data_IF_616615175418
#
_entry.id   IF_616615175418
#
_cell.length_a   1.000
_cell.length_b   1.000
_cell.length_c   1.000
_cell.angle_alpha   90.00
_cell.angle_beta   90.00
_cell.angle_gamma   90.00
#
_symmetry.space_group_name_H-M   'P 1'
#
loop_
_entity.id
_entity.type
_entity.pdbx_description
1 polymer ?
#
# COMPACT_ATOMS: atom_id res chain seq x y z
N UNK A 1 47.71 28.66 38.15
CA UNK A 1 46.48 29.03 37.55
C UNK A 1 45.90 28.30 37.52
N UNK A 2 44.81 28.44 38.09
CA UNK A 2 43.56 27.61 38.39
C UNK A 2 42.33 27.56 37.09
N UNK A 3 42.27 26.27 36.16
CA UNK A 3 41.45 26.64 35.31
C UNK A 3 39.58 26.10 35.70
N UNK A 4 38.80 26.62 36.76
CA UNK A 4 37.40 26.65 37.20
C UNK A 4 36.86 27.67 37.07
N UNK A 5 36.93 28.44 35.96
CA UNK A 5 35.83 29.44 35.92
C UNK A 5 34.95 29.28 34.52
N UNK A 6 34.68 28.61 33.92
CA UNK A 6 34.16 28.75 32.51
C UNK A 6 32.74 27.88 31.94
N UNK A 7 32.39 27.18 32.88
CA UNK A 7 31.13 26.59 32.66
C UNK A 7 29.50 26.92 33.61
N UNK A 8 29.90 28.03 34.24
CA UNK A 8 28.64 28.41 34.45
C UNK A 8 27.40 29.24 34.06
N UNK A 9 27.80 30.02 32.62
CA UNK A 9 27.03 30.71 31.84
C UNK A 9 26.09 30.26 31.18
N UNK A 10 26.28 28.53 30.60
CA UNK A 10 25.23 28.23 29.83
C UNK A 10 24.05 27.30 30.19
N UNK A 11 24.12 27.65 31.72
CA UNK A 11 23.21 26.81 32.48
C UNK A 11 22.10 28.09 32.88
N UNK A 12 22.08 29.39 32.29
CA UNK A 12 21.68 29.85 32.88
C UNK A 12 20.67 30.63 32.15
N UNK A 13 20.77 30.41 30.79
CA UNK A 13 20.17 31.02 29.22
C UNK A 13 18.74 29.68 29.63
N UNK A 14 19.49 28.41 29.57
CA UNK A 14 18.42 27.55 29.57
C UNK A 14 17.47 27.57 30.32
N UNK A 15 17.10 27.88 31.70
CA UNK A 15 16.31 27.86 32.78
C UNK A 15 15.29 29.24 32.26
N UNK A 16 16.08 30.48 32.03
CA UNK A 16 15.23 31.55 31.24
C UNK A 16 14.04 31.43 30.04
N UNK A 17 14.86 30.25 28.98
CA UNK A 17 14.03 30.40 28.10
C UNK A 17 12.82 29.06 28.16
N UNK A 18 13.06 28.63 29.17
CA UNK A 18 12.06 27.48 30.33
C UNK A 18 10.74 27.98 30.82
N UNK A 19 11.59 29.24 31.60
CA UNK A 19 10.20 30.11 32.01
C UNK A 19 9.23 31.02 31.22
N UNK A 20 9.87 31.71 29.65
CA UNK A 20 8.91 32.58 28.88
C UNK A 20 8.00 31.39 28.21
N UNK A 21 8.21 30.00 28.38
CA UNK A 21 6.89 29.50 27.76
C UNK A 21 6.30 29.09 28.55
N UNK A 22 6.41 29.18 29.75
CA UNK A 22 5.23 28.76 30.87
C UNK A 22 3.79 30.07 30.99
N UNK A 23 4.17 31.22 30.59
CA UNK A 23 3.25 32.43 30.39
C UNK A 23 2.18 32.45 29.59
N UNK A 24 2.50 32.12 27.99
CA UNK A 24 1.77 32.21 26.69
C UNK A 24 0.61 30.69 26.48
N UNK A 25 0.02 30.52 27.66
CA UNK A 25 -1.05 29.52 27.53
C UNK A 25 -2.33 29.48 28.31
N UNK A 26 -3.05 30.91 28.69
CA UNK A 26 -4.41 30.83 29.05
C UNK A 26 -4.82 31.79 28.26
N UNK A 27 -5.57 31.77 26.84
CA UNK A 27 -6.84 32.30 26.42
C UNK A 27 -7.58 31.32 26.62
N UNK A 28 -8.71 31.07 27.60
CA UNK A 28 -9.65 30.73 28.07
C UNK A 28 -10.83 30.98 26.61
N UNK A 29 -10.82 30.89 25.68
CA UNK A 29 -12.04 31.09 24.80
C UNK A 29 -13.31 30.05 25.15
N UNK A 30 -14.36 30.41 25.49
CA UNK A 30 -15.41 30.40 25.74
C UNK A 30 -15.33 28.83 24.99
N UNK A 31 -15.48 28.05 25.76
CA UNK A 31 -16.40 26.22 25.27
C UNK A 31 -17.68 26.43 24.84
N UNK A 32 -18.27 26.74 23.78
CA UNK A 32 -19.49 26.26 23.14
C UNK A 32 -19.46 24.91 23.39
N UNK A 33 -20.95 24.95 23.83
CA UNK A 33 -21.02 23.17 24.34
C UNK A 33 -20.65 22.23 23.20
N UNK A 34 -19.57 21.46 23.41
CA UNK A 34 -19.35 20.46 22.24
C UNK A 34 -20.43 19.43 21.98
N UNK A 35 -20.62 18.81 20.84
CA UNK A 35 -21.66 17.89 20.68
C UNK A 35 -21.26 16.42 21.67
N UNK A 36 -22.07 16.18 22.15
CA UNK A 36 -21.67 14.75 23.16
C UNK A 36 -21.16 13.44 22.52
N UNK A 37 -20.78 13.68 21.10
CA UNK A 37 -20.60 12.47 20.45
C UNK A 37 -19.04 12.56 19.65
N UNK A 38 -18.44 11.85 20.35
CA UNK A 38 -16.72 11.90 19.81
C UNK A 38 -16.94 10.74 19.02
N UNK A 39 -16.49 11.08 17.73
CA UNK A 39 -15.75 10.18 16.35
C UNK A 39 -14.64 10.15 16.50
N UNK A 40 -13.61 8.73 16.49
CA UNK A 40 -12.42 8.86 16.03
C UNK A 40 -12.62 8.33 14.63
N UNK A 41 -11.51 8.19 13.61
CA UNK A 41 -11.84 8.22 12.67
C UNK A 41 -10.46 6.99 11.89
N UNK A 42 -9.96 5.92 11.60
CA UNK A 42 -9.27 5.34 11.27
C UNK A 42 -9.59 4.77 9.55
N UNK A 43 -8.69 5.25 8.48
CA UNK A 43 -8.33 5.48 7.54
C UNK A 43 -7.74 6.15 6.38
N UNK A 44 -7.03 4.68 5.03
CA UNK A 44 -6.24 6.23 4.39
C UNK A 44 -7.18 6.70 3.40
N UNK A 45 -8.13 7.57 3.82
CA UNK A 45 -8.78 8.64 2.77
C UNK A 45 -8.61 9.93 3.35
N UNK A 46 -8.63 10.71 2.35
CA UNK A 46 -9.25 12.54 2.68
C UNK A 46 -9.61 12.49 4.47
N UNK A 47 -9.27 12.58 5.48
CA UNK A 47 -9.69 12.53 6.47
C UNK A 47 -10.26 14.05 6.86
N UNK A 48 -9.76 15.02 6.22
CA UNK A 48 -9.74 16.57 6.67
C UNK A 48 -11.44 16.74 5.95
N UNK A 49 -11.40 15.94 4.40
CA UNK A 49 -12.50 16.14 4.18
C UNK A 49 -13.70 15.78 4.59
N UNK A 50 -13.55 14.40 5.37
CA UNK A 50 -14.45 13.22 6.11
C UNK A 50 -14.90 14.16 7.19
N UNK A 51 -13.95 15.31 8.01
CA UNK A 51 -14.28 15.44 9.55
C UNK A 51 -15.00 17.17 8.83
N UNK A 52 -14.28 17.37 7.37
CA UNK A 52 -15.47 19.13 6.95
C UNK A 52 -16.77 18.84 7.05
N UNK A 53 -17.49 17.97 6.26
CA UNK A 53 -18.38 17.33 5.95
C UNK A 53 -19.38 16.86 6.83
N UNK A 54 -18.68 16.34 8.12
CA UNK A 54 -19.38 15.71 9.33
C UNK A 54 -18.90 16.60 10.26
N UNK A 55 -19.15 17.08 10.15
CA UNK A 55 -18.92 18.80 11.22
C UNK A 55 -20.13 18.70 12.38
N UNK A 56 -21.06 17.52 12.76
CA UNK A 56 -21.92 17.55 13.48
C UNK A 56 -21.59 16.78 15.21
N UNK A 57 -20.34 15.95 14.86
CA UNK A 57 -19.79 15.35 16.01
C UNK A 57 -18.34 15.85 16.02
N UNK A 58 -18.24 15.43 17.02
CA UNK A 58 -16.28 15.94 17.72
C UNK A 58 -15.64 15.01 16.83
N UNK A 59 -14.86 15.18 16.39
CA UNK A 59 -13.38 14.74 15.67
C UNK A 59 -12.37 14.33 16.61
N UNK A 60 -12.29 12.95 17.52
CA UNK A 60 -11.14 12.88 18.33
C UNK A 60 -9.86 12.09 17.71
N UNK A 61 -8.14 12.26 18.03
CA UNK A 61 -7.62 11.83 17.95
C UNK A 61 -6.97 10.93 18.33
N UNK A 62 -7.57 10.35 19.37
CA UNK A 62 -7.34 8.96 20.23
C UNK A 62 -8.47 8.35 20.05
N UNK A 63 -8.78 7.15 19.87
CA UNK A 63 -9.35 5.95 19.71
C UNK A 63 -10.14 5.82 21.71
N UNK A 64 -9.14 6.18 22.19
CA UNK A 64 -9.28 5.74 23.71
C UNK A 64 -10.44 6.97 24.31
N UNK A 65 -10.40 8.02 23.68
CA UNK A 65 -10.92 9.58 23.96
C UNK A 65 -12.98 9.28 23.13
N UNK A 66 -12.84 8.19 21.87
CA UNK A 66 -14.26 8.43 21.30
C UNK A 66 -14.75 7.54 22.03
N UNK A 67 -16.46 7.72 21.33
CA UNK A 67 -17.89 6.78 22.09
C UNK A 67 -18.22 6.43 20.65
N UNK A 68 -17.25 6.51 19.33
CA UNK A 68 -17.78 5.63 18.60
C UNK A 68 -16.27 5.82 17.30
N UNK A 69 -16.01 4.78 16.94
CA UNK A 69 -14.44 4.37 16.53
C UNK A 69 -15.15 3.73 15.29
N UNK A 70 -14.51 4.54 13.94
CA UNK A 70 -14.99 3.90 12.72
C UNK A 70 -13.23 3.99 12.13
N UNK A 71 -13.41 2.35 11.68
CA UNK A 71 -12.28 2.00 10.67
C UNK A 71 -12.83 1.63 9.45
N UNK A 72 -12.01 2.21 8.33
CA UNK A 72 -12.00 2.20 7.34
C UNK A 72 -10.78 1.38 6.42
N UNK A 73 -11.76 -0.29 5.91
CA UNK A 73 -10.64 -0.45 5.24
C UNK A 73 -10.86 -0.97 3.58
N UNK A 74 -9.90 -0.63 3.25
CA UNK A 74 -10.04 -1.20 1.36
C UNK A 74 -9.15 -1.80 1.17
N UNK A 75 -10.20 -2.67 -0.24
CA UNK A 75 -9.92 -3.31 -1.45
C UNK A 75 -9.72 -3.35 -2.74
N UNK A 76 -8.53 -3.72 -3.47
CA UNK A 76 -9.28 -3.62 -5.22
C UNK A 76 -10.21 -4.53 -4.93
N UNK A 77 -11.47 -4.16 -6.06
CA UNK A 77 -12.57 -4.87 -6.21
C UNK A 77 -12.68 -5.30 -7.69
N UNK A 78 -13.66 -6.04 -8.44
CA UNK A 78 -13.79 -6.61 -9.97
C UNK A 78 -14.37 -5.41 -10.47
N UNK A 79 -14.35 -3.95 -10.25
CA UNK A 79 -14.68 -3.44 -11.30
C UNK A 79 -13.27 -2.16 -11.30
N UNK A 80 -12.35 -2.68 -11.33
CA UNK A 80 -11.02 -1.48 -11.40
C UNK A 80 -11.22 -0.84 -9.85
N UNK A 81 -12.42 -0.59 -9.49
CA UNK A 81 -12.12 0.46 -8.25
C UNK A 81 -11.95 -0.46 -6.80
N UNK A 82 -12.67 -0.09 -6.00
CA UNK A 82 -12.14 -0.55 -4.49
C UNK A 82 -13.54 -0.03 -3.83
N UNK A 83 -13.73 -1.62 -2.85
CA UNK A 83 -14.47 -1.66 -1.73
C UNK A 83 -14.13 -0.80 -0.25
N UNK A 84 -15.11 -0.51 0.08
CA UNK A 84 -14.63 0.16 1.26
C UNK A 84 -15.04 -0.19 2.20
N UNK A 85 -14.50 -1.35 3.14
CA UNK A 85 -15.69 -1.74 4.44
C UNK A 85 -15.47 -0.84 5.83
N UNK A 86 -16.46 -0.30 6.11
CA UNK A 86 -16.62 0.75 7.36
C UNK A 86 -17.35 -0.06 8.30
N UNK A 87 -16.45 -0.35 9.56
CA UNK A 87 -17.04 -0.63 10.49
C UNK A 87 -17.11 0.72 11.89
N UNK A 88 -17.97 0.64 12.52
CA UNK A 88 -18.36 1.29 13.26
C UNK A 88 -18.74 0.84 14.73
N UNK A 89 -17.70 0.58 15.71
CA UNK A 89 -17.91 0.07 16.76
C UNK A 89 -17.75 0.92 18.41
N UNK A 90 -19.01 1.07 18.56
CA UNK A 90 -19.55 1.52 19.68
C UNK A 90 -18.29 1.42 20.98
N UNK A 91 -18.63 2.73 22.09
CA UNK A 91 -17.24 2.58 22.96
C UNK A 91 -18.43 3.39 24.15
N UNK A 92 -18.52 3.07 25.45
CA UNK A 92 -18.75 3.87 26.68
C UNK A 92 -20.30 3.79 26.52
N UNK A 93 -20.97 5.26 26.46
CA UNK A 93 -22.63 4.99 26.15
C UNK A 93 -22.99 4.14 24.87
N UNK A 94 -22.48 3.75 23.88
CA UNK A 94 -22.70 3.12 22.53
C UNK A 94 -22.17 1.33 22.96
N UNK A 95 -21.39 1.50 24.20
CA UNK A 95 -21.31 -0.32 23.70
C UNK A 95 -21.99 -1.33 23.15
N UNK A 96 -21.52 -2.07 22.99
CA UNK A 96 -22.08 -3.23 21.62
C UNK A 96 -22.77 -2.85 21.10
N UNK A 97 -22.79 -1.46 20.23
CA UNK A 97 -23.30 -1.33 19.01
C UNK A 97 -22.29 -1.40 17.94
N UNK A 98 -22.64 -2.27 17.06
CA UNK A 98 -21.70 -2.27 15.69
C UNK A 98 -22.56 -2.28 14.56
N UNK A 99 -22.13 -1.23 13.92
CA UNK A 99 -22.25 -0.85 12.52
C UNK A 99 -21.70 -1.30 11.41
N UNK A 100 -22.29 -2.35 10.77
CA UNK A 100 -21.17 -2.11 9.21
C UNK A 100 -21.97 -1.44 7.84
N UNK A 101 -20.95 -1.03 7.16
CA UNK A 101 -21.49 -0.86 5.69
C UNK A 101 -20.37 -1.17 4.30
N UNK A 102 -20.97 -0.99 3.33
CA UNK A 102 -20.06 -1.62 2.38
C UNK A 102 -20.24 -0.09 1.35
N UNK A 103 -19.36 0.52 0.76
CA UNK A 103 -19.45 1.64 -0.25
C UNK A 103 -18.50 1.16 -1.40
N UNK A 104 -18.62 0.84 -2.67
CA UNK A 104 -18.45 0.08 -3.72
C UNK A 104 -18.01 1.30 -5.06
N UNK A 105 -16.59 1.05 -5.14
CA UNK A 105 -16.08 2.28 -6.23
C UNK A 105 -15.50 1.41 -7.58
N UNK A 106 -15.59 2.36 -8.41
CA UNK A 106 -15.10 1.58 -9.93
C UNK A 106 -14.35 2.58 -10.73
N UNK A 107 -13.57 2.11 -11.29
CA UNK A 107 -12.58 3.01 -11.92
C UNK A 107 -13.19 4.21 -12.66
N UNK A 108 -14.20 4.69 -13.14
CA UNK A 108 -14.38 5.88 -13.78
C UNK A 108 -14.73 6.95 -12.78
N UNK A 109 -14.96 6.66 -12.15
CA UNK A 109 -15.29 7.58 -10.41
C UNK A 109 -13.81 8.56 -10.34
N UNK A 110 -14.35 9.48 -10.78
CA UNK A 110 -13.22 10.83 -10.02
C UNK A 110 -13.25 10.83 -8.11
N UNK A 111 -11.93 11.24 -7.98
CA UNK A 111 -11.69 11.67 -6.30
C UNK A 111 -12.84 11.51 -5.56
N UNK A 112 -13.50 13.20 -6.30
CA UNK A 112 -14.38 13.89 -5.91
C UNK A 112 -15.92 12.89 -5.46
N UNK A 113 -16.12 12.03 -6.04
CA UNK A 113 -17.30 11.18 -6.43
C UNK A 113 -17.10 10.24 -5.23
N UNK A 114 -15.60 9.79 -5.06
CA UNK A 114 -15.39 8.45 -4.08
C UNK A 114 -15.37 8.97 -2.51
N UNK A 115 -14.82 10.32 -2.49
CA UNK A 115 -15.20 11.07 -1.31
C UNK A 115 -16.41 11.34 -0.60
N UNK A 116 -17.00 11.59 -1.70
CA UNK A 116 -18.21 12.33 -1.22
C UNK A 116 -19.43 10.94 -0.84
N UNK A 117 -19.21 9.85 -1.79
CA UNK A 117 -19.69 8.47 -1.13
C UNK A 117 -19.15 7.99 -0.21
N UNK A 118 -18.44 8.08 0.20
CA UNK A 118 -17.63 7.62 1.21
C UNK A 118 -18.31 8.44 2.54
N UNK A 119 -18.18 9.35 2.33
CA UNK A 119 -19.06 10.61 3.43
C UNK A 119 -20.74 10.43 3.25
N UNK A 120 -21.59 9.85 2.49
CA UNK A 120 -22.38 9.74 2.41
C UNK A 120 -23.19 8.46 3.17
N UNK A 121 -22.22 7.58 2.90
CA UNK A 121 -22.05 6.09 3.55
C UNK A 121 -22.15 6.11 5.51
N UNK A 122 -21.18 7.46 5.55
CA UNK A 122 -20.85 7.77 7.04
C UNK A 122 -21.80 8.20 7.42
N UNK A 123 -22.56 9.25 6.99
CA UNK A 123 -23.66 9.95 7.31
C UNK A 123 -24.59 9.03 7.88
N UNK A 124 -24.76 8.06 6.69
CA UNK A 124 -26.13 7.19 6.80
C UNK A 124 -25.89 5.97 8.20
N UNK A 125 -24.66 5.82 8.02
CA UNK A 125 -24.17 4.64 9.75
C UNK A 125 -24.33 5.95 10.91
N UNK A 126 -23.48 6.66 11.11
CA UNK A 126 -24.08 7.66 12.24
C UNK A 126 -25.57 7.33 12.48
N UNK A 127 -26.27 7.62 12.16
CA UNK A 127 -27.75 7.90 12.57
C UNK A 127 -27.67 6.80 13.16
N UNK A 128 -27.46 5.12 12.94
CA UNK A 128 -28.24 4.19 14.03
C UNK A 128 -27.30 4.89 15.77
N UNK A 129 -26.64 5.75 15.90
CA UNK A 129 -25.88 6.33 17.03
C UNK A 129 -26.74 7.57 17.55
N UNK A 130 -27.14 8.71 15.96
CA UNK A 130 -27.55 10.05 16.40
C UNK A 130 -29.05 9.93 17.40
N UNK A 131 -29.78 8.52 16.67
CA UNK A 131 -30.81 8.20 17.15
C UNK A 131 -30.79 7.60 18.91
N UNK A 132 -29.60 7.44 19.43
CA UNK A 132 -29.73 7.39 20.86
C UNK A 132 -28.69 8.65 21.40
N UNK A 133 -28.72 9.74 20.80
CA UNK A 133 -28.18 10.65 21.53
C UNK A 133 -28.68 11.69 22.06
N UNK A 134 -28.34 12.80 22.62
CA UNK A 134 -28.80 14.27 22.69
C UNK A 134 -29.12 14.76 21.41
N UNK A 135 -28.84 14.38 20.55
CA UNK A 135 -29.05 15.10 19.41
C UNK A 135 -30.30 14.51 18.78
N UNK A 136 -31.32 13.54 18.92
CA UNK A 136 -31.98 12.43 18.39
C UNK A 136 -32.76 13.43 18.17
N UNK A 137 -33.40 14.34 18.80
CA UNK A 137 -34.93 15.80 18.66
C UNK A 137 -34.33 16.60 17.39
N UNK A 138 -32.48 16.92 17.05
CA UNK A 138 -32.63 18.11 15.87
C UNK A 138 -31.74 17.69 14.99
N UNK A 139 -32.32 15.79 14.55
CA UNK A 139 -32.01 15.00 13.17
C UNK A 139 -33.04 15.67 12.27
N UNK A 140 -33.04 16.17 11.60
CA UNK A 140 -33.93 16.00 10.29
C UNK A 140 -33.75 15.12 8.86
N UNK A 141 -34.33 14.39 8.98
CA UNK A 141 -33.60 13.55 7.55
C UNK A 141 -35.04 13.62 6.54
N UNK A 142 -34.48 13.35 5.37
CA UNK A 142 -35.59 13.44 4.20
C UNK A 142 -35.03 12.25 3.71
N UNK A 143 -35.92 11.48 3.24
CA UNK A 143 -36.43 9.95 2.13
C UNK A 143 -36.80 10.62 1.52
N UNK A 144 -35.65 10.67 -0.09
CA UNK A 144 -36.55 10.97 -1.09
C UNK A 144 -36.91 9.94 -1.95
N UNK A 145 -38.33 9.42 -2.37
CA UNK A 145 -38.55 8.74 -2.71
C UNK A 145 -37.91 8.16 -4.62
N UNK A 146 -36.87 9.52 -4.83
CA UNK A 146 -36.79 8.63 -6.63
C UNK A 146 -35.65 7.81 -6.78
N UNK A 147 -35.21 7.94 -5.77
CA UNK A 147 -33.66 6.55 -5.71
C UNK A 147 -35.07 4.84 -5.20
N UNK A 148 -35.96 4.98 -4.64
CA UNK A 148 -36.82 3.87 -4.44
C UNK A 148 -37.51 3.05 -5.24
N UNK A 149 -38.07 3.86 -6.48
CA UNK A 149 -38.92 3.08 -7.83
C UNK A 149 -37.80 2.72 -8.43
N UNK A 150 -36.28 3.08 -8.64
CA UNK A 150 -35.07 2.47 -9.23
C UNK A 150 -34.88 1.12 -8.87
N UNK A 151 -34.99 0.60 -7.91
CA UNK A 151 -34.48 -0.37 -6.99
C UNK A 151 -35.11 -2.13 -7.17
N UNK A 152 -36.49 -1.51 -8.49
CA UNK A 152 -36.98 -3.01 -9.08
C UNK A 152 -36.00 -3.45 -10.12
N UNK A 153 -35.35 -4.72 -9.35
CA UNK A 153 -34.64 -5.66 -9.70
C UNK A 153 -33.98 -4.54 -11.15
N UNK A 154 -32.73 -4.10 -11.13
CA UNK A 154 -31.65 -4.03 -11.83
C UNK A 154 -30.51 -5.26 -12.10
N UNK A 155 -31.39 -6.16 -12.00
CA UNK A 155 -30.46 -7.23 -13.13
C UNK A 155 -29.19 -6.59 -13.57
N UNK A 156 -28.88 -6.10 -13.43
CA UNK A 156 -27.56 -5.81 -13.99
C UNK A 156 -27.12 -6.57 -14.85
N UNK A 157 -27.42 -6.87 -16.25
CA UNK A 157 -26.72 -7.55 -17.24
C UNK A 157 -25.69 -6.97 -17.61
N UNK A 158 -24.46 -7.48 -16.65
CA UNK A 158 -23.10 -7.25 -17.36
C UNK A 158 -22.37 -7.68 -17.89
N UNK A 159 -22.49 -7.05 -19.48
CA UNK A 159 -22.20 -7.59 -20.92
C UNK A 159 -20.95 -8.14 -20.70
N UNK A 160 -19.91 -7.99 -19.25
CA UNK A 160 -18.30 -8.13 -19.93
C UNK A 160 -18.82 -9.38 -18.69
N UNK A 161 -19.31 -9.54 -17.70
CA UNK A 161 -19.27 -10.99 -16.91
C UNK A 161 -18.20 -10.91 -16.23
N UNK A 162 -18.38 -9.56 -15.47
CA UNK A 162 -16.90 -9.28 -14.37
C UNK A 162 -15.54 -9.38 -14.86
N UNK A 163 -15.53 -9.32 -16.38
CA UNK A 163 -14.25 -8.55 -16.76
C UNK A 163 -13.88 -7.45 -17.28
N UNK A 164 -13.17 -6.60 -16.43
CA UNK A 164 -12.40 -5.17 -16.47
C UNK A 164 -11.14 -5.60 -17.77
N UNK A 165 -11.00 -4.37 -18.19
CA UNK A 165 -9.67 -3.88 -19.24
C UNK A 165 -9.39 -3.11 -19.11
N UNK A 166 -7.81 -2.68 -18.51
CA UNK A 166 -7.40 -1.10 -18.76
C UNK A 166 -6.69 -1.49 -19.73
N UNK A 167 -6.35 -0.25 -20.30
CA UNK A 167 -5.06 0.19 -21.58
C UNK A 167 -4.43 1.55 -20.76
N UNK A 168 -3.22 1.73 -20.18
CA UNK A 168 -2.33 3.08 -20.27
C UNK A 168 -1.34 2.79 -20.80
N UNK A 169 -1.36 4.63 -20.38
CA UNK A 169 0.38 4.51 -20.86
C UNK A 169 0.71 6.41 -20.21
N UNK A 170 2.11 5.67 -20.15
CA UNK A 170 3.16 7.02 -18.89
C UNK A 170 4.14 7.42 -20.09
N UNK A 171 4.30 8.55 -19.89
CA UNK A 171 5.74 9.63 -20.35
C UNK A 171 5.96 10.60 -19.89
N UNK A 172 7.62 9.98 -19.18
CA UNK A 172 8.57 11.13 -18.03
C UNK A 172 9.62 11.79 -18.84
N UNK A 173 9.52 12.72 -19.14
CA UNK A 173 10.66 13.82 -19.21
C UNK A 173 11.44 14.30 -18.64
N UNK A 174 12.81 13.71 -18.06
CA UNK A 174 13.19 14.55 -17.12
C UNK A 174 14.84 14.66 -17.84
N UNK A 175 15.69 16.74 -17.65
CA UNK A 175 16.18 17.00 -18.66
C UNK A 175 16.59 17.88 -17.88
N UNK A 176 17.93 17.89 -17.85
CA UNK A 176 19.24 19.18 -16.77
C UNK A 176 20.26 19.47 -17.80
N UNK A 177 20.96 19.69 -17.51
CA UNK A 177 22.70 20.28 -18.34
C UNK A 177 23.44 19.47 -18.69
N UNK A 178 23.36 18.64 -17.95
CA UNK A 178 24.39 17.38 -18.75
C UNK A 178 23.46 15.92 -18.30
N UNK A 179 22.50 16.06 -18.74
CA UNK A 179 21.78 14.77 -18.34
C UNK A 179 19.74 14.96 -19.26
N UNK A 180 19.96 13.97 -19.72
CA UNK A 180 18.42 13.84 -20.47
C UNK A 180 18.10 12.46 -20.55
N UNK A 181 16.76 12.65 -20.09
CA UNK A 181 16.19 11.26 -20.13
C UNK A 181 14.78 11.08 -20.30
N UNK A 182 14.29 10.02 -21.10
CA UNK A 182 13.17 10.23 -21.24
C UNK A 182 12.39 8.66 -21.60
N UNK A 183 11.33 8.08 -20.83
CA UNK A 183 10.98 6.62 -20.59
C UNK A 183 9.37 7.20 -20.97
N UNK A 184 8.71 5.81 -21.32
CA UNK A 184 7.78 5.57 -21.82
C UNK A 184 7.03 4.38 -21.48
N UNK A 185 5.99 4.11 -20.52
CA UNK A 185 5.61 2.92 -20.27
C UNK A 185 4.05 3.08 -21.27
N UNK A 186 4.04 1.81 -21.78
CA UNK A 186 2.65 1.19 -22.18
C UNK A 186 1.88 -0.06 -21.73
N UNK A 187 0.55 0.21 -20.97
CA UNK A 187 0.16 -1.67 -20.70
C UNK A 187 -0.97 -1.92 -20.84
N UNK A 188 -1.23 -2.81 -20.67
CA UNK A 188 -2.90 -3.60 -21.09
C UNK A 188 -2.76 -4.36 -19.57
N UNK A 189 -3.86 -4.37 -18.76
CA UNK A 189 -4.26 -5.29 -17.64
C UNK A 189 -5.99 -5.43 -18.31
N UNK A 190 -6.08 -6.82 -17.73
CA UNK A 190 -7.48 -7.72 -17.40
C UNK A 190 -7.51 -8.08 -15.95
N UNK A 191 -8.77 -7.88 -15.53
CA UNK A 191 -9.13 -8.67 -14.29
C UNK A 191 -10.18 -9.17 -14.72
N UNK A 192 -10.20 -10.73 -14.40
CA UNK A 192 -12.06 -10.93 -14.07
C UNK A 192 -11.87 -12.05 -12.53
N UNK A 193 -12.78 -11.61 -11.85
CA UNK A 193 -12.87 -11.51 -10.36
C UNK A 193 -14.53 -12.32 -10.17
N UNK A 194 -14.66 -13.20 -9.72
CA UNK A 194 -15.75 -14.17 -9.37
C UNK A 194 -15.25 -14.66 -7.90
N UNK A 195 -16.58 -15.25 -6.65
CA UNK A 195 -16.08 -16.08 -5.92
C UNK A 195 -15.74 -17.04 -5.62
N UNK A 196 -14.94 -17.70 -6.92
CA UNK A 196 -14.76 -18.89 -7.64
C UNK A 196 -13.18 -18.91 -8.14
N UNK A 197 -13.34 -18.07 -8.97
CA UNK A 197 -11.99 -17.35 -10.38
C UNK A 197 -11.13 -16.42 -9.71
N UNK A 198 -10.24 -16.12 -9.79
CA UNK A 198 -9.70 -15.21 -10.44
C UNK A 198 -8.29 -15.31 -11.54
N UNK A 199 -8.54 -14.82 -12.51
CA UNK A 199 -8.28 -14.47 -14.05
C UNK A 199 -7.37 -13.12 -14.16
N UNK A 200 -6.37 -13.26 -14.12
CA UNK A 200 -5.65 -11.69 -14.65
C UNK A 200 -4.45 -12.06 -15.83
N UNK A 201 -4.00 -10.83 -16.50
CA UNK A 201 -3.40 -10.37 -17.39
C UNK A 201 -2.78 -9.50 -17.36
N UNK A 202 -1.52 -9.31 -17.36
CA UNK A 202 -0.50 -8.05 -17.45
C UNK A 202 0.10 -8.04 -19.04
N UNK A 203 -0.04 -7.16 -19.67
CA UNK A 203 1.10 -6.44 -20.69
C UNK A 203 1.74 -5.83 -20.79
N UNK A 204 2.97 -5.51 -19.99
CA UNK A 204 3.82 -4.12 -20.10
C UNK A 204 5.04 -3.78 -21.59
N UNK A 205 4.92 -2.13 -21.72
CA UNK A 205 6.20 -2.93 -22.53
C UNK A 205 6.73 -0.88 -21.76
N UNK A 206 7.92 -1.06 -21.68
CA UNK A 206 8.46 -0.28 -20.64
C UNK A 206 10.28 0.00 -21.13
N UNK A 207 10.26 1.75 -21.86
CA UNK A 207 11.61 1.82 -22.81
C UNK A 207 12.04 2.96 -22.16
N UNK A 208 13.19 3.21 -21.69
CA UNK A 208 14.05 4.20 -20.77
C UNK A 208 15.32 4.57 -22.36
N UNK A 209 15.24 5.72 -21.97
CA UNK A 209 16.54 6.27 -23.20
C UNK A 209 17.36 7.40 -22.07
N UNK A 210 18.14 7.46 -21.77
CA UNK A 210 19.19 8.45 -21.11
C UNK A 210 20.64 8.85 -21.83
N UNK A 211 20.60 9.62 -21.37
CA UNK A 211 21.97 10.61 -22.08
C UNK A 211 22.31 11.44 -20.84
N UNK A 212 23.91 11.00 -21.00
CA UNK A 212 24.73 11.72 -20.06
C UNK A 212 26.05 12.46 -20.82
N UNK A 213 26.08 14.07 -20.54
CA UNK A 213 26.90 14.70 -21.25
C UNK A 213 28.35 14.29 -20.10
N UNK A 214 29.62 13.71 -20.03
CA UNK A 214 30.65 14.59 -19.77
C UNK A 214 31.99 14.57 -20.54
N UNK A 215 32.95 15.87 -19.79
CA UNK A 215 34.07 16.32 -20.98
C UNK A 215 34.22 16.46 -22.44
N UNK A 216 33.04 17.06 -22.90
CA UNK A 216 32.64 16.84 -24.39
C UNK A 216 31.81 15.09 -25.27
N UNK A 217 32.14 14.26 -24.26
CA UNK A 217 31.80 12.95 -24.67
C UNK A 217 30.45 13.02 -24.24
N UNK A 218 29.90 12.11 -24.74
CA UNK A 218 27.99 11.58 -24.87
C UNK A 218 27.72 10.19 -24.42
N UNK A 219 27.24 9.94 -23.72
CA UNK A 219 27.54 8.52 -23.07
C UNK A 219 25.89 8.14 -23.38
N UNK A 220 25.19 7.21 -23.67
CA UNK A 220 23.91 6.62 -24.40
C UNK A 220 22.87 5.14 -23.56
N UNK A 221 22.29 5.32 -22.90
CA UNK A 221 21.63 4.19 -22.31
C UNK A 221 20.57 3.71 -22.52
N UNK A 222 20.01 2.90 -23.37
CA UNK A 222 18.44 2.41 -23.75
C UNK A 222 18.27 1.11 -23.24
N UNK A 223 17.35 1.66 -22.12
CA UNK A 223 16.96 -0.09 -21.43
C UNK A 223 15.10 -0.16 -21.76
N UNK A 224 15.27 -1.47 -22.36
CA UNK A 224 14.05 -2.17 -23.29
C UNK A 224 13.44 -3.19 -22.09
N UNK A 225 12.25 -3.51 -21.81
CA UNK A 225 11.56 -4.43 -20.64
C UNK A 225 10.20 -4.44 -21.60
N UNK A 226 9.74 -5.63 -22.02
CA UNK A 226 8.73 -6.04 -22.35
C UNK A 226 8.19 -7.39 -21.52
N UNK A 227 6.75 -7.04 -21.07
CA UNK A 227 6.17 -8.10 -20.35
C UNK A 227 5.09 -8.73 -20.55
N UNK A 228 4.95 -10.25 -20.59
CA UNK A 228 2.88 -10.85 -20.38
C UNK A 228 3.30 -11.36 -19.45
N UNK A 229 2.54 -11.14 -18.14
CA UNK A 229 2.00 -12.34 -16.62
C UNK A 229 0.23 -12.41 -16.87
N UNK A 230 0.38 -13.86 -16.72
CA UNK A 230 -1.30 -14.67 -16.53
C UNK A 230 -0.86 -15.53 -15.29
N UNK A 231 -2.58 -14.90 -15.17
CA UNK A 231 -2.14 -16.13 -13.56
C UNK A 231 -3.92 -16.75 -13.52
N UNK A 232 -4.39 -18.20 -13.18
CA UNK A 232 -5.67 -18.69 -13.46
C UNK A 232 -5.88 -19.08 -11.86
N UNK A 233 -6.76 -18.31 -11.29
CA UNK A 233 -6.86 -18.72 -9.56
C UNK A 233 -7.85 -19.43 -9.39
N UNK A 234 -7.92 -20.55 -8.77
CA UNK A 234 -9.29 -21.10 -8.10
C UNK A 234 -9.83 -21.00 -6.85
N UNK A 235 -10.58 -20.59 -6.06
CA UNK A 235 -10.81 -20.52 -4.87
C UNK A 235 -11.80 -22.66 -4.40
N UNK A 236 -10.80 -22.97 -3.44
CA UNK A 236 -11.25 -24.27 -3.26
C UNK A 236 -12.24 -24.46 -1.93
N UNK A 237 -11.57 -23.92 -1.12
CA UNK A 237 -12.38 -23.43 0.02
C UNK A 237 -12.47 -21.62 0.67
N UNK A 238 -12.78 -22.19 1.89
CA UNK A 238 -12.52 -20.58 2.69
C UNK A 238 -11.33 -20.24 2.94
N UNK A 239 -10.36 -21.35 2.76
CA UNK A 239 -8.88 -21.49 3.44
C UNK A 239 -7.99 -22.02 2.12
N UNK A 240 -8.54 -22.70 1.09
CA UNK A 240 -7.35 -22.94 0.33
C UNK A 240 -7.42 -22.31 -1.18
N UNK A 241 -6.59 -22.03 -1.98
CA UNK A 241 -6.82 -21.83 -3.14
C UNK A 241 -5.37 -22.58 -3.66
N UNK A 242 -5.73 -22.69 -4.96
CA UNK A 242 -4.75 -23.46 -6.08
C UNK A 242 -4.80 -22.32 -7.61
N UNK A 243 -3.60 -22.41 -7.85
CA UNK A 243 -3.75 -21.44 -9.63
C UNK A 243 -2.41 -21.67 -10.01
N UNK A 244 -2.39 -21.24 -11.32
CA UNK A 244 -1.29 -21.68 -12.57
C UNK A 244 -1.03 -19.96 -12.80
N UNK A 245 0.34 -19.72 -13.06
CA UNK A 245 0.99 -18.45 -13.17
C UNK A 245 1.63 -18.95 -14.59
N UNK A 246 1.72 -18.19 -15.56
CA UNK A 246 2.81 -18.40 -16.71
C UNK A 246 2.74 -16.98 -17.17
N UNK A 247 4.43 -16.70 -17.62
CA UNK A 247 4.83 -15.69 -19.03
C UNK A 247 5.66 -15.48 -19.34
N UNK A 248 6.00 -14.07 -20.21
CA UNK A 248 7.43 -14.35 -20.87
C UNK A 248 7.95 -12.71 -20.67
N UNK A 249 9.13 -12.71 -20.35
CA UNK A 249 9.90 -11.52 -20.63
C UNK A 249 11.03 -11.43 -21.66
N UNK A 250 10.83 -10.24 -21.80
CA UNK A 250 12.24 -9.44 -22.63
C UNK A 250 12.90 -8.74 -21.50
N UNK A 251 14.53 -8.53 -21.24
CA UNK A 251 14.65 -7.36 -20.34
C UNK A 251 16.28 -7.25 -20.28
N UNK A 252 16.77 -6.21 -21.15
CA UNK A 252 17.92 -5.76 -21.23
C UNK A 252 19.10 -5.50 -20.21
N UNK A 253 18.32 -5.01 -19.05
CA UNK A 253 19.25 -5.18 -17.66
C UNK A 253 19.14 -5.63 -17.41
N UNK A 254 18.95 -6.85 -17.33
CA UNK A 254 18.95 -8.25 -16.44
C UNK A 254 19.48 -9.41 -17.62
N UNK A 255 19.82 -8.99 -18.69
CA UNK A 255 20.44 -9.63 -19.77
C UNK A 255 19.78 -10.71 -20.16
N UNK A 256 18.44 -10.34 -20.46
CA UNK A 256 17.43 -10.95 -20.93
C UNK A 256 17.11 -10.82 -22.42
N UNK A 257 17.46 -11.81 -23.17
CA UNK A 257 16.83 -11.64 -24.41
C UNK A 257 15.08 -12.21 -24.61
N UNK A 258 14.77 -13.61 -24.34
CA UNK A 258 13.64 -13.93 -23.59
C UNK A 258 13.90 -15.00 -22.78
N UNK A 259 12.52 -14.88 -21.84
CA UNK A 259 12.26 -15.79 -20.48
C UNK A 259 11.05 -16.22 -20.99
N UNK A 260 10.91 -17.39 -20.96
CA UNK A 260 8.86 -17.75 -20.59
C UNK A 260 9.01 -18.30 -19.40
N UNK A 261 8.21 -18.53 -18.36
CA UNK A 261 7.88 -19.55 -17.28
C UNK A 261 6.66 -19.82 -16.88
N UNK A 262 6.43 -20.92 -16.41
CA UNK A 262 5.07 -21.60 -16.19
C UNK A 262 5.17 -22.50 -14.47
N UNK A 263 4.81 -21.41 -13.53
CA UNK A 263 4.44 -21.97 -12.05
C UNK A 263 3.09 -22.27 -11.60
N UNK A 264 2.94 -23.83 -11.60
CA UNK A 264 1.73 -24.05 -10.61
C UNK A 264 1.85 -23.83 -8.96
N UNK A 265 0.89 -23.20 -8.31
CA UNK A 265 0.98 -22.73 -7.25
C UNK A 265 -0.71 -23.79 -6.31
N UNK A 266 0.05 -23.71 -4.92
CA UNK A 266 -1.45 -24.04 -3.60
C UNK A 266 -0.99 -23.04 -2.73
N UNK A 267 -2.07 -22.46 -1.76
CA UNK A 267 -1.82 -21.79 -1.02
C UNK A 267 -2.89 -21.90 0.32
N UNK A 268 -2.48 -21.99 1.25
CA UNK A 268 -3.65 -22.08 2.57
C UNK A 268 -3.43 -20.92 3.51
N UNK A 269 -4.68 -20.20 3.39
CA UNK A 269 -4.96 -19.26 4.72
C UNK A 269 -5.14 -19.94 5.93
N UNK A 270 -4.31 -19.56 7.32
CA UNK A 270 -5.16 -19.96 8.22
C UNK A 270 -6.60 -18.87 8.61
N UNK A 271 -6.75 -18.26 8.34
CA UNK A 271 -8.12 -17.34 8.45
C UNK A 271 -8.79 -17.46 7.43
N UNK A 272 -10.05 -17.35 7.41
CA UNK A 272 -11.07 -17.39 6.45
C UNK A 272 -10.95 -16.00 5.31
N UNK A 273 -11.20 -16.46 3.90
CA UNK A 273 -11.03 -15.34 2.88
C UNK A 273 -11.79 -14.03 3.44
N UNK A 274 -13.18 -14.18 3.85
CA UNK A 274 -13.60 -12.88 4.48
C UNK A 274 -13.10 -11.98 5.52
N UNK A 275 -12.18 -13.01 6.23
CA UNK A 275 -11.18 -11.76 7.21
C UNK A 275 -10.20 -11.27 6.77
N UNK A 276 -9.61 -11.49 5.15
CA UNK A 276 -8.23 -10.84 4.65
C UNK A 276 -7.91 -9.61 4.63
N UNK A 277 -9.10 -8.95 4.48
CA UNK A 277 -9.19 -7.20 5.28
C UNK A 277 -8.69 -6.89 6.72
N UNK A 278 -8.68 -7.78 7.63
CA UNK A 278 -8.43 -7.53 9.27
C UNK A 278 -7.40 -7.87 9.43
N UNK A 279 -7.16 -9.65 9.02
CA UNK A 279 -6.07 -9.96 9.23
C UNK A 279 -5.77 -11.54 8.27
N UNK A 280 -4.41 -11.84 8.15
CA UNK A 280 -4.38 -12.73 7.13
C UNK A 280 -3.24 -13.43 7.54
N UNK A 281 -2.98 -14.92 7.38
CA UNK A 281 -1.54 -15.37 7.17
C UNK A 281 -1.60 -16.46 6.46
N UNK A 282 -1.02 -16.49 5.37
CA UNK A 282 -0.80 -17.30 4.12
C UNK A 282 0.30 -17.77 4.05
N UNK A 283 0.70 -19.06 3.57
CA UNK A 283 1.50 -19.90 2.90
C UNK A 283 1.29 -20.33 1.70
N UNK A 284 1.62 -19.71 1.01
CA UNK A 284 1.67 -20.30 -0.40
C UNK A 284 2.88 -21.18 -1.33
N UNK A 285 2.54 -22.48 -1.35
CA UNK A 285 3.71 -22.84 -2.51
C UNK A 285 3.97 -23.01 -4.15
N UNK A 286 4.93 -22.42 -4.67
CA UNK A 286 4.98 -22.88 -5.96
C UNK A 286 5.98 -23.93 -5.93
N UNK A 287 5.94 -24.23 -7.24
CA UNK A 287 6.85 -24.92 -8.29
C UNK A 287 6.72 -24.11 -9.78
N UNK A 288 7.97 -24.46 -10.49
CA UNK A 288 7.90 -24.21 -11.81
C UNK A 288 8.81 -24.19 -12.44
N UNK A 289 8.92 -23.95 -13.58
CA UNK A 289 10.10 -24.21 -14.27
C UNK A 289 10.14 -22.94 -15.24
N UNK A 290 11.37 -22.24 -15.67
CA UNK A 290 11.71 -21.16 -16.67
C UNK A 290 12.89 -21.54 -17.60
N UNK A 291 12.71 -21.15 -18.36
CA UNK A 291 13.92 -21.07 -19.68
C UNK A 291 14.29 -19.68 -20.26
N UNK A 292 15.37 -19.39 -20.02
CA UNK A 292 16.33 -17.65 -20.49
C UNK A 292 16.88 -18.00 -21.74
N UNK A 293 17.02 -16.95 -22.98
CA UNK A 293 17.77 -16.95 -23.54
C UNK A 293 18.37 -16.12 -23.11
N UNK A 294 19.84 -15.36 -23.22
CA UNK A 294 20.40 -14.30 -22.90
C UNK A 294 20.99 -13.30 -23.80
N UNK A 295 21.18 -12.12 -23.63
CA UNK A 295 21.38 -11.18 -24.89
C UNK A 295 23.07 -11.95 -24.60
N UNK A 296 23.44 -11.72 -23.98
CA UNK A 296 25.26 -11.94 -23.38
C UNK A 296 25.65 -13.50 -22.94
N UNK A 297 26.33 -14.21 -23.00
CA UNK A 297 26.63 -15.51 -22.67
C UNK A 297 26.89 -14.82 -20.78
N UNK A 298 26.69 -15.63 -20.10
CA UNK A 298 26.48 -15.35 -18.78
C UNK A 298 27.72 -15.83 -18.13
N UNK A 299 28.15 -15.18 -16.88
CA UNK A 299 29.48 -15.56 -16.52
C UNK A 299 29.63 -17.28 -16.00
N UNK A 300 28.56 -17.87 -16.72
CA UNK A 300 28.54 -19.38 -16.23
C UNK A 300 28.90 -19.56 -17.81
N UNK A 301 29.27 -19.52 -19.17
CA UNK A 301 29.23 -19.50 -20.41
C UNK A 301 28.27 -19.65 -20.91
N UNK A 302 26.89 -19.71 -20.86
CA UNK A 302 25.56 -20.05 -21.21
C UNK A 302 24.86 -18.98 -21.83
N UNK A 303 24.20 -19.20 -22.85
CA UNK A 303 23.58 -18.71 -24.30
C UNK A 303 22.04 -18.36 -23.38
N UNK A 304 21.57 -19.92 -23.16
CA UNK A 304 20.43 -19.82 -22.61
C UNK A 304 20.24 -21.63 -21.62
N UNK A 305 19.30 -21.36 -20.48
CA UNK A 305 19.10 -22.36 -19.81
C UNK A 305 17.94 -22.59 -19.33
N UNK A 306 17.41 -23.95 -19.13
CA UNK A 306 16.12 -24.13 -18.56
C UNK A 306 16.47 -24.79 -16.95
N UNK A 307 15.60 -23.86 -16.17
CA UNK A 307 15.20 -24.38 -14.66
C UNK A 307 14.11 -24.59 -14.12
N UNK A 308 14.58 -25.58 -13.29
CA UNK A 308 13.09 -25.49 -12.44
C UNK A 308 13.61 -25.13 -10.64
N UNK A 309 12.64 -24.18 -10.56
CA UNK A 309 12.38 -23.81 -9.75
C UNK A 309 11.31 -24.24 -8.22
N UNK A 310 11.36 -23.87 -6.98
CA UNK A 310 10.57 -23.77 -6.41
C UNK A 310 10.19 -22.69 -5.26
N UNK A 311 9.58 -22.31 -4.79
CA UNK A 311 9.24 -20.99 -3.65
C UNK A 311 8.19 -21.47 -2.82
N UNK A 312 8.77 -20.88 -1.41
CA UNK A 312 7.27 -21.00 -0.27
C UNK A 312 7.22 -18.91 0.01
N UNK A 313 6.40 -18.90 0.04
CA UNK A 313 5.65 -17.71 0.22
C UNK A 313 4.67 -17.71 1.71
N UNK A 314 5.54 -16.86 2.84
CA UNK A 314 4.45 -16.59 4.05
C UNK A 314 4.32 -15.54 4.14
N UNK A 315 2.81 -15.12 4.42
CA UNK A 315 2.64 -13.16 4.05
C UNK A 315 1.92 -13.84 5.87
N UNK A 316 1.97 -12.23 6.38
CA UNK A 316 1.34 -12.14 7.51
C UNK A 316 0.72 -10.28 7.63
N UNK A 317 -0.57 -10.16 7.48
CA UNK A 317 -1.27 -9.20 7.77
C UNK A 317 -2.39 -8.92 8.72
N UNK A 318 -1.95 -8.35 9.48
CA UNK A 318 -2.78 -7.75 10.75
C UNK A 318 -3.25 -6.30 10.63
N UNK A 319 -4.89 -5.62 10.59
CA UNK A 319 -4.66 -4.39 10.45
C UNK A 319 -6.30 -4.22 11.93
N UNK A 320 -5.70 -3.72 12.92
CA UNK A 320 -6.32 -3.74 13.98
C UNK A 320 -6.51 -1.79 14.76
N UNK A 321 -7.30 -2.11 15.48
CA UNK A 321 -7.20 -0.65 16.25
C UNK A 321 -6.20 -0.42 16.89
N UNK A 322 -5.28 -1.26 17.07
CA UNK A 322 -3.88 -0.88 17.78
C UNK A 322 -2.81 -0.76 16.79
N UNK A 323 -3.15 -1.09 15.35
CA UNK A 323 -1.82 -0.89 14.57
C UNK A 323 -2.02 -1.64 13.28
N UNK A 324 -1.05 -1.82 12.47
CA UNK A 324 -0.98 -2.09 11.17
C UNK A 324 0.25 -3.05 11.41
N UNK A 325 0.87 -4.40 11.35
CA UNK A 325 1.18 -5.01 10.73
C UNK A 325 1.29 -5.79 9.33
N UNK A 326 2.34 -5.59 8.47
CA UNK A 326 2.52 -6.20 7.19
C UNK A 326 4.11 -6.99 7.31
N UNK A 327 4.22 -8.50 7.11
CA UNK A 327 5.70 -8.99 6.81
C UNK A 327 5.12 -9.91 5.79
N UNK A 328 6.44 -10.21 4.81
CA UNK A 328 6.37 -11.21 3.95
C UNK A 328 7.46 -11.70 3.71
N UNK A 329 7.72 -12.94 4.15
CA UNK A 329 9.13 -14.03 3.74
C UNK A 329 8.79 -14.72 2.82
N UNK A 330 9.73 -14.37 1.58
CA UNK A 330 9.96 -15.64 0.30
C UNK A 330 11.18 -16.29 0.35
N UNK A 331 10.93 -17.54 0.43
CA UNK A 331 12.22 -18.57 -0.33
C UNK A 331 12.13 -18.94 -1.24
N UNK A 332 13.59 -18.98 -2.04
CA UNK A 332 13.16 -19.71 -3.17
C UNK A 332 15.06 -20.90 -3.81
N UNK A 333 14.58 -21.39 -4.86
CA UNK A 333 15.95 -21.97 -4.73
C UNK A 333 15.72 -22.93 -6.24
N UNK A 334 16.58 -23.08 -6.58
CA UNK A 334 16.81 -24.16 -8.00
C UNK A 334 16.81 -25.44 -7.68
N UNK A 335 15.96 -25.98 -8.55
CA UNK A 335 15.48 -28.15 -7.67
C UNK A 335 17.03 -28.64 -8.58
N UNK A 336 17.42 -28.10 -9.17
CA UNK A 336 18.78 -28.96 -9.55
C UNK A 336 20.19 -28.61 -9.01
N UNK A 337 20.07 -26.85 -8.25
CA UNK A 337 21.48 -26.36 -7.43
C UNK A 337 20.83 -25.79 -6.42
N UNK A 338 20.91 -26.26 -5.10
CA UNK A 338 19.62 -25.48 -4.19
C UNK A 338 21.21 -24.69 -3.31
N UNK A 339 22.44 -24.34 -3.97
CA UNK A 339 23.38 -23.30 -4.03
C UNK A 339 22.98 -22.05 -4.46
N UNK A 340 22.02 -21.98 -5.49
CA UNK A 340 21.37 -20.65 -6.00
C UNK A 340 19.88 -20.79 -5.33
N UNK A 341 19.94 -19.90 -4.50
CA UNK A 341 18.83 -19.31 -3.59
C UNK A 341 18.83 -18.03 -3.30
N UNK A 342 17.47 -17.36 -2.78
CA UNK A 342 17.22 -15.88 -2.60
C UNK A 342 15.84 -16.54 -1.27
N UNK A 343 16.61 -15.14 -0.32
CA UNK A 343 15.75 -14.81 0.76
C UNK A 343 15.18 -13.73 0.69
N UNK A 344 13.80 -13.64 0.51
CA UNK A 344 13.85 -11.85 1.09
C UNK A 344 12.68 -11.98 2.39
N UNK A 345 12.72 -10.88 2.70
CA UNK A 345 12.16 -10.48 4.25
C UNK A 345 11.67 -8.90 3.70
N UNK A 346 10.33 -8.63 3.61
CA UNK A 346 10.19 -7.11 3.59
C UNK A 346 9.28 -6.90 5.25
N UNK A 347 9.36 -6.32 6.36
CA UNK A 347 8.38 -5.60 7.05
C UNK A 347 7.76 -4.20 7.11
N UNK A 348 6.80 -3.95 7.52
CA UNK A 348 6.30 -2.77 7.50
C UNK A 348 5.40 -3.00 9.04
N UNK A 349 5.42 -2.95 10.05
CA UNK A 349 5.22 -2.51 11.48
C UNK A 349 4.52 -0.73 11.85
N UNK A 350 3.51 -0.67 12.35
CA UNK A 350 2.58 0.56 12.43
C UNK A 350 1.70 0.26 13.98
N UNK A 351 2.51 0.47 14.87
CA UNK A 351 1.88 0.01 16.15
C UNK A 351 2.25 1.11 17.61
N UNK A 352 0.44 1.92 18.06
CA UNK A 352 0.79 2.15 19.05
C UNK A 352 0.38 1.77 20.21
N UNK A 353 1.51 1.83 21.07
CA UNK A 353 2.02 1.33 22.22
C UNK A 353 1.04 1.73 23.19
N UNK A 354 0.25 3.50 23.54
CA UNK A 354 -0.12 3.76 24.35
C UNK A 354 -1.06 5.16 23.16
N UNK A 355 -1.42 5.81 24.24
CA UNK A 355 -2.30 7.15 23.85
C UNK A 355 -1.45 8.18 23.59
N UNK A 356 -1.56 8.37 22.08
CA UNK A 356 -0.45 9.16 21.77
C UNK A 356 1.06 8.96 21.25
N UNK A 357 1.17 7.61 21.50
CA UNK A 357 3.05 7.30 21.06
C UNK A 357 2.82 6.12 20.20
N UNK A 358 3.05 6.01 19.09
CA UNK A 358 3.51 5.04 17.81
C UNK A 358 4.97 5.05 17.05
N UNK A 359 4.95 3.61 17.42
CA UNK A 359 6.33 3.23 16.95
C UNK A 359 6.12 2.37 15.46
N UNK A 360 7.05 2.91 14.64
CA UNK A 360 6.99 2.75 13.27
C UNK A 360 8.29 1.52 12.41
N UNK A 361 8.17 0.81 12.08
CA UNK A 361 8.86 -0.09 11.49
C UNK A 361 8.95 -0.59 10.02
N UNK A 362 9.68 0.04 9.19
CA UNK A 362 9.95 -0.81 8.07
C UNK A 362 11.51 -1.37 8.17
N UNK A 363 11.46 -2.27 7.18
CA UNK A 363 12.58 -3.12 6.51
C UNK A 363 12.64 -4.46 5.20
N UNK A 364 13.17 -4.20 4.49
CA UNK A 364 13.93 -5.13 3.57
C UNK A 364 14.76 -5.61 3.84
N UNK A 365 15.09 -7.27 3.56
CA UNK A 365 16.58 -7.81 3.76
C UNK A 365 16.09 -8.76 2.78
N UNK A 366 17.07 -9.29 1.83
CA UNK A 366 17.73 -9.86 0.94
C UNK A 366 18.46 -10.61 0.51
N UNK A 367 18.94 -12.05 0.44
CA UNK A 367 20.11 -12.73 0.73
C UNK A 367 19.80 -13.14 -1.32
N UNK A 368 20.63 -13.00 -1.98
CA UNK A 368 20.66 -13.13 -3.20
C UNK A 368 21.60 -14.42 -3.84
N UNK A 369 21.53 -15.11 -3.90
CA UNK A 369 22.19 -16.39 -4.85
C UNK A 369 22.12 -17.07 -6.08
N UNK A 370 21.27 -16.32 -6.39
CA UNK A 370 20.77 -17.24 -8.20
C UNK A 370 20.43 -16.27 -8.90
N UNK A 371 21.77 -15.27 -9.06
CA UNK A 371 22.67 -14.37 -9.93
C UNK A 371 22.74 -15.29 -11.30
N UNK A 372 22.10 -15.53 -11.85
CA UNK A 372 22.60 -16.54 -12.86
C UNK A 372 22.89 -16.16 -14.34
N UNK A 373 21.85 -14.39 -14.28
CA UNK A 373 22.03 -14.27 -15.66
C UNK A 373 22.91 -13.00 -15.64
N UNK A 374 24.04 -12.75 -15.06
CA UNK A 374 24.92 -11.77 -15.13
C UNK A 374 25.64 -12.30 -16.16
N UNK A 375 26.06 -10.87 -17.36
CA UNK A 375 26.49 -11.48 -18.33
C UNK A 375 28.50 -11.23 -18.18
N UNK A 376 28.85 -12.16 -18.90
CA UNK A 376 30.32 -12.44 -18.87
C UNK A 376 31.22 -11.11 -19.37
N UNK A 377 31.86 -10.67 -18.71
CA UNK A 377 32.57 -9.42 -18.52
C UNK A 377 32.29 -8.82 -17.46
N UNK A 378 33.54 -7.97 -17.29
CA UNK A 378 33.36 -6.94 -16.33
C UNK A 378 32.53 -5.74 -16.55
N UNK A 379 31.56 -5.04 -15.66
CA UNK A 379 30.85 -3.94 -16.15
C UNK A 379 31.86 -2.41 -16.18
N UNK A 380 31.90 -1.80 -17.58
CA UNK A 380 31.78 -0.61 -17.55
C UNK A 380 31.70 0.77 -16.50
N UNK A 381 32.81 1.93 -16.47
CA UNK A 381 32.10 2.45 -15.39
C UNK A 381 30.69 3.39 -15.63
N UNK A 382 30.23 3.04 -17.21
CA UNK A 382 29.60 4.02 -17.65
C UNK A 382 28.12 3.42 -17.73
N UNK A 383 28.15 1.60 -17.79
CA UNK A 383 27.44 0.80 -17.43
C UNK A 383 26.44 0.67 -16.13
N UNK A 384 27.48 0.66 -14.91
CA UNK A 384 27.48 1.33 -13.80
C UNK A 384 26.52 2.14 -13.66
N UNK A 385 27.09 3.41 -13.98
CA UNK A 385 26.34 4.77 -13.70
C UNK A 385 25.29 4.99 -14.14
N UNK A 386 25.41 4.44 -15.55
CA UNK A 386 23.56 4.72 -16.04
C UNK A 386 22.93 3.70 -15.89
N UNK A 387 22.80 2.51 -14.84
CA UNK A 387 22.50 1.31 -14.67
C UNK A 387 21.80 0.08 -16.19
N UNK A 388 22.82 0.33 -16.97
CA UNK A 388 22.40 -0.15 -18.16
C UNK A 388 22.58 -2.12 -17.74
N UNK A 389 23.39 -2.30 -17.40
CA UNK A 389 23.74 -3.62 -16.26
C UNK A 389 23.26 -3.92 -14.84
N UNK A 390 22.86 -5.32 -14.74
CA UNK A 390 22.81 -5.61 -12.81
C UNK A 390 24.07 -6.10 -12.83
N UNK A 391 24.72 -5.47 -11.44
CA UNK A 391 25.66 -5.64 -11.12
C UNK A 391 25.31 -7.14 -9.52
N UNK A 392 26.61 -7.91 -9.62
CA UNK A 392 26.66 -9.05 -8.51
C UNK A 392 26.22 -8.30 -7.27
N UNK A 393 25.34 -8.54 -6.29
CA UNK A 393 25.18 -8.16 -5.09
C UNK A 393 25.12 -9.68 -4.42
N UNK A 394 25.41 -10.04 -3.22
CA UNK A 394 25.16 -11.35 -2.33
C UNK A 394 23.97 -11.17 -1.17
N UNK A 395 23.61 -9.50 -0.70
CA UNK A 395 22.34 -9.28 -0.26
C UNK A 395 22.11 -7.41 0.26
N UNK A 396 20.99 -7.22 0.04
CA UNK A 396 20.31 -6.25 -0.02
C UNK A 396 19.82 -6.06 1.63
N UNK A 397 20.13 -4.73 2.00
CA UNK A 397 19.18 -4.36 3.60
C UNK A 397 19.22 -3.15 4.10
N UNK A 398 17.58 -3.11 3.80
CA UNK A 398 16.89 -1.46 4.06
C UNK A 398 16.49 -1.72 5.35
N UNK A 399 16.50 -0.52 6.13
CA UNK A 399 16.10 -0.51 7.73
C UNK A 399 15.22 1.24 7.79
N UNK A 400 14.31 0.82 7.85
CA UNK A 400 13.66 2.49 8.50
C UNK A 400 12.51 2.58 9.89
N UNK A 401 13.32 3.04 11.07
CA UNK A 401 12.70 3.38 12.21
C UNK A 401 12.19 4.66 12.76
N UNK A 402 10.53 4.88 13.13
CA UNK A 402 10.05 5.83 13.59
C UNK A 402 9.50 5.80 14.73
N UNK A 403 9.85 7.08 15.63
CA UNK A 403 9.03 7.14 16.71
C UNK A 403 8.11 8.09 16.84
N UNK A 404 7.16 8.37 16.92
CA UNK A 404 6.02 9.43 17.17
C UNK A 404 5.00 9.39 18.18
N UNK A 405 5.34 10.72 19.17
CA UNK A 405 4.52 10.95 20.12
C UNK A 405 3.78 12.14 19.89
N UNK A 406 2.55 12.05 19.99
CA UNK A 406 1.45 12.75 20.05
C UNK A 406 0.65 13.36 21.62
N UNK A 407 0.74 14.74 20.96
CA UNK A 407 0.36 15.00 22.63
C UNK A 407 -0.54 16.68 22.14
N UNK A 408 -0.97 17.08 23.62
CA UNK A 408 -2.12 18.53 23.13
C UNK A 408 -3.49 18.39 23.13
N UNK A 409 -4.20 18.81 22.40
CA UNK A 409 -5.47 18.92 22.26
C UNK A 409 -6.14 17.93 21.51
N UNK A 410 -7.42 16.83 22.08
CA UNK A 410 -7.57 15.74 21.84
C UNK A 410 -8.53 15.69 20.77
N UNK A 411 -9.48 17.42 20.65
CA UNK A 411 -9.89 17.33 19.14
C UNK A 411 -9.50 17.97 17.93
N UNK A 412 -10.38 17.39 17.15
CA UNK A 412 -9.47 17.88 15.60
C UNK A 412 -10.99 18.63 14.72
N UNK A 413 -11.41 19.43 15.19
CA UNK A 413 -12.48 20.03 14.64
C UNK A 413 -12.42 21.36 13.77
N UNK A 414 -11.87 22.33 13.95
CA UNK A 414 -11.10 23.01 12.95
C UNK A 414 -9.96 22.39 11.79
N UNK A 415 -11.16 23.28 10.50
CA UNK A 415 -10.01 23.07 9.90
C UNK A 415 -9.23 24.12 9.30
N UNK A 416 -8.21 24.49 9.10
CA UNK A 416 -7.48 25.77 8.63
C UNK A 416 -6.72 25.80 7.66
N UNK A 417 -6.84 25.80 6.36
CA UNK A 417 -5.51 25.29 5.41
C UNK A 417 -4.99 26.83 4.99
N UNK A 418 -4.87 27.67 5.70
CA UNK A 418 -4.30 29.06 4.97
C UNK A 418 -2.89 29.33 5.73
N UNK A 419 -2.12 29.84 4.73
CA UNK A 419 -0.81 30.04 4.93
C UNK A 419 -0.73 31.39 5.95
#
# INVERSE_FOLDING_TARGET
MNPYLQHSWRFRYFVLFAVIFTRLGLSQEDSQALPSIKLFIDCRCERRYVQQEINFVNHVRDQGLANINLFIYDIANGSGGRTYKLEFEGAGHFEGTLVKRTYDTNVNMTADEVRNGLVTTIKSALLAYLIQSDLADKIDYKITSEGLAQRQDINFDDPWNNWIFEVYGEADLDRETSRNEFEYEVGFESDHVTENWRIRTDLQLNQANSEFERNEETFTSERLRYSGDGSIVRSLSDHWSAGVFGGARHDTFTNLDFRYYFRPAIEYNIFPYREVLRREIVFAYRIGYFYNYYLEPTIFLKDREGIFDHSLDIQIRFRQPWGNIFSRLRASTFLNDFSKNRVQLTGRFSIRIFKGLAIRFSGDFEIIRDLINLPAGDASLEDVLLQQRQIATDFELGFGFGLSYTFGSAFNNIINNRL
#
